data_IF_282115697592
#
_entry.id   IF_282115697592
#
_cell.length_a   1.000
_cell.length_b   1.000
_cell.length_c   1.000
_cell.angle_alpha   90.00
_cell.angle_beta   90.00
_cell.angle_gamma   90.00
#
_symmetry.space_group_name_H-M   'P 1'
#
loop_
_entity.id
_entity.type
_entity.pdbx_description
1 polymer ?
#
# COMPACT_ATOMS: atom_id res chain seq x y z
N UNK A 1 -2.42 -11.73 35.32
CA UNK A 1 -2.34 -10.98 34.03
C UNK A 1 -3.44 -12.06 32.85
N UNK A 2 -4.53 -11.76 33.27
CA UNK A 2 -5.30 -12.76 31.82
C UNK A 2 -4.66 -12.07 30.31
N UNK A 3 -3.98 -13.08 29.95
CA UNK A 3 -3.84 -12.94 28.64
C UNK A 3 -4.89 -12.69 27.67
N UNK A 4 -5.10 -11.34 27.16
CA UNK A 4 -5.87 -11.22 25.90
C UNK A 4 -5.49 -11.82 24.57
N UNK A 5 -5.51 -12.85 24.83
CA UNK A 5 -5.01 -13.03 22.73
C UNK A 5 -6.06 -12.87 22.03
N UNK A 6 -7.11 -12.10 21.96
CA UNK A 6 -8.05 -11.73 21.48
C UNK A 6 -7.59 -9.89 20.92
N UNK A 7 -6.59 -9.70 21.83
CA UNK A 7 -6.47 -8.01 21.34
C UNK A 7 -5.79 -7.49 20.36
N UNK A 8 -5.15 -8.33 20.01
CA UNK A 8 -4.19 -8.03 18.52
C UNK A 8 -5.22 -8.02 17.40
N UNK A 9 -6.24 -8.78 17.44
CA UNK A 9 -7.63 -8.96 16.47
C UNK A 9 -8.26 -7.81 16.42
N UNK A 10 -8.38 -7.63 18.03
CA UNK A 10 -9.75 -6.20 18.00
C UNK A 10 -8.69 -5.04 17.76
N UNK A 11 -7.71 -4.64 17.82
CA UNK A 11 -6.61 -3.83 18.10
C UNK A 11 -7.00 -2.84 17.10
N UNK A 12 -6.25 -4.36 15.87
CA UNK A 12 -5.78 -4.22 14.13
C UNK A 12 -7.84 -4.22 13.71
N UNK A 13 -8.36 -4.30 14.05
CA UNK A 13 -9.88 -4.40 13.28
C UNK A 13 -10.23 -2.92 13.98
N UNK A 14 -10.17 -2.35 15.54
CA UNK A 14 -10.48 -1.06 15.67
C UNK A 14 -9.98 0.04 14.85
N UNK A 15 -8.11 -0.39 14.19
CA UNK A 15 -7.62 0.60 13.63
C UNK A 15 -7.91 0.81 12.08
N UNK A 16 -8.45 -0.56 11.41
CA UNK A 16 -8.95 -0.35 10.28
C UNK A 16 -10.16 0.47 10.31
N UNK A 17 -11.29 0.63 11.36
CA UNK A 17 -12.67 1.34 11.36
C UNK A 17 -12.33 2.43 11.42
N UNK A 18 -11.18 3.19 12.60
CA UNK A 18 -10.97 4.33 12.98
C UNK A 18 -10.83 5.22 11.89
N UNK A 19 -9.12 5.00 11.46
CA UNK A 19 -7.77 5.34 10.73
C UNK A 19 -7.84 4.97 9.25
N UNK A 20 -7.77 3.48 8.92
CA UNK A 20 -7.21 2.54 8.50
C UNK A 20 -8.41 2.40 6.60
N UNK A 21 -9.33 2.40 7.05
CA UNK A 21 -10.57 3.07 6.19
C UNK A 21 -10.17 4.38 5.41
N UNK A 22 -10.15 5.21 5.77
CA UNK A 22 -10.19 7.20 4.99
C UNK A 22 -8.60 6.58 4.76
N UNK A 23 -7.68 5.72 5.19
CA UNK A 23 -6.33 5.72 4.55
C UNK A 23 -5.86 5.29 3.29
N UNK A 24 -6.66 4.22 3.11
CA UNK A 24 -7.54 2.93 2.19
C UNK A 24 -7.87 3.63 1.34
N UNK A 25 -8.88 5.10 1.99
CA UNK A 25 -9.73 5.91 0.45
C UNK A 25 -9.37 6.62 -0.10
N UNK A 26 -8.18 7.49 0.62
CA UNK A 26 -7.30 8.15 0.00
C UNK A 26 -6.66 7.61 -0.85
N UNK A 27 -6.01 6.47 -0.69
CA UNK A 27 -5.68 5.76 -2.32
C UNK A 27 -6.36 5.43 -3.22
N UNK A 28 -7.62 4.99 -2.79
CA UNK A 28 -8.21 4.63 -4.44
C UNK A 28 -8.49 6.19 -5.19
N UNK A 29 -7.79 5.74 -6.69
CA UNK A 29 -7.35 6.21 -7.65
C UNK A 29 -9.18 7.66 -8.14
N UNK A 30 -8.63 8.85 -8.24
CA UNK A 30 -10.00 9.50 -8.99
C UNK A 30 -10.00 9.22 -10.40
N UNK A 31 -11.19 8.72 -10.37
CA UNK A 31 -12.18 8.65 -11.71
C UNK A 31 -12.10 9.83 -12.30
N UNK A 32 -11.64 10.04 -13.14
CA UNK A 32 -11.74 11.34 -14.59
C UNK A 32 -12.29 10.97 -15.47
N UNK A 33 -13.31 12.17 -16.06
CA UNK A 33 -14.12 11.90 -16.64
C UNK A 33 -14.23 13.33 -17.32
N UNK A 34 -14.53 13.07 -19.11
CA UNK A 34 -14.95 14.50 -19.29
C UNK A 34 -16.35 14.30 -20.21
N UNK A 35 -16.61 15.69 -20.00
CA UNK A 35 -18.40 15.99 -20.13
C UNK A 35 -18.22 16.72 -21.53
N UNK A 36 -19.79 16.22 -21.90
CA UNK A 36 -20.07 16.96 -23.63
C UNK A 36 -19.41 17.76 -23.56
N UNK A 37 -19.50 18.91 -23.15
CA UNK A 37 -19.00 20.36 -22.47
C UNK A 37 -17.55 20.84 -23.12
N UNK A 38 -16.78 19.42 -22.64
CA UNK A 38 -15.17 19.64 -22.75
C UNK A 38 -14.86 20.07 -21.37
N UNK A 39 -15.56 20.39 -20.31
CA UNK A 39 -15.37 19.75 -18.87
C UNK A 39 -14.36 18.67 -18.67
N UNK A 40 -13.30 18.86 -18.00
CA UNK A 40 -13.14 17.48 -17.14
C UNK A 40 -13.75 17.71 -15.57
N UNK A 41 -14.21 16.20 -15.20
CA UNK A 41 -14.72 15.98 -14.32
C UNK A 41 -14.05 15.20 -13.11
N UNK A 42 -13.42 15.23 -11.67
CA UNK A 42 -12.89 14.16 -11.29
C UNK A 42 -13.41 13.80 -10.07
N UNK A 43 -13.84 12.47 -9.55
CA UNK A 43 -14.78 12.28 -8.74
C UNK A 43 -13.84 11.06 -7.56
N UNK A 44 -13.88 11.27 -6.73
CA UNK A 44 -12.98 11.23 -5.24
C UNK A 44 -13.76 10.85 -4.22
N UNK A 45 -13.39 9.91 -3.84
CA UNK A 45 -14.09 9.28 -1.97
C UNK A 45 -13.34 10.57 -1.15
N UNK A 46 -14.34 10.85 -0.15
CA UNK A 46 -13.37 11.65 0.65
C UNK A 46 -13.39 11.04 1.91
N UNK A 47 -14.15 9.75 2.65
CA UNK A 47 -13.84 8.96 3.76
C UNK A 47 -15.32 8.05 3.52
N UNK A 48 -15.45 6.83 4.51
CA UNK A 48 -15.83 6.20 4.91
C UNK A 48 -16.64 6.46 6.31
N UNK A 49 -17.63 5.93 6.71
CA UNK A 49 -17.72 5.21 8.27
C UNK A 49 -18.34 4.37 8.45
N UNK A 50 -17.83 3.34 9.17
CA UNK A 50 -18.61 1.84 9.44
C UNK A 50 -19.66 2.02 10.47
N UNK A 51 -21.13 2.13 10.34
CA UNK A 51 -21.89 1.78 11.51
C UNK A 51 -22.48 0.62 12.19
N UNK A 52 -23.03 0.55 12.93
CA UNK A 52 -23.17 -0.65 13.89
C UNK A 52 -23.79 -1.58 13.39
N UNK A 53 -24.15 -3.02 13.78
CA UNK A 53 -24.85 -3.82 13.29
C UNK A 53 -26.60 -3.48 13.58
N UNK A 54 -27.62 -3.60 12.68
CA UNK A 54 -28.98 -3.18 13.06
C UNK A 54 -29.72 -4.06 11.80
N UNK A 55 -31.07 -4.53 12.69
CA UNK A 55 -31.98 -5.12 11.79
C UNK A 55 -32.62 -3.84 11.57
N UNK A 56 -32.98 -4.11 9.60
CA UNK A 56 -33.21 -3.41 9.26
C UNK A 56 -35.04 -4.19 8.70
N UNK A 57 -36.18 -3.60 9.13
CA UNK A 57 -37.20 -4.62 9.00
C UNK A 57 -37.60 -3.90 7.78
N UNK A 58 -37.56 -4.76 6.22
CA UNK A 58 -38.30 -3.92 5.28
C UNK A 58 -40.07 -4.19 5.52
N UNK A 59 -40.63 -4.32 6.78
CA UNK A 59 -41.53 -4.34 6.80
C UNK A 59 -42.16 -2.74 7.82
N UNK A 60 -42.34 -1.77 6.93
CA UNK A 60 -43.69 -0.77 6.95
C UNK A 60 -44.27 -0.20 8.52
N UNK A 61 -43.01 0.05 9.34
CA UNK A 61 -43.37 0.84 10.23
C UNK A 61 -41.53 1.62 10.77
N UNK A 62 -41.78 2.74 10.47
CA UNK A 62 -41.01 3.65 11.05
C UNK A 62 -41.05 3.87 12.28
N UNK A 63 -40.69 3.12 13.66
CA UNK A 63 -39.72 3.03 14.53
C UNK A 63 -38.79 3.56 14.42
N UNK A 64 -38.71 4.80 15.32
CA UNK A 64 -37.11 5.63 15.19
C UNK A 64 -36.00 5.23 15.57
N UNK A 65 -35.85 4.08 15.90
CA UNK A 65 -34.35 3.68 16.69
C UNK A 65 -34.03 2.20 15.54
N UNK A 66 -32.89 2.07 14.89
CA UNK A 66 -32.18 1.12 14.32
C UNK A 66 -31.85 0.21 15.03
N UNK A 67 -33.03 -0.80 15.09
CA UNK A 67 -33.11 -2.20 16.34
C UNK A 67 -31.81 -2.84 16.32
N UNK A 68 -30.77 -2.37 17.61
CA UNK A 68 -29.80 -3.59 17.74
C UNK A 68 -29.41 -4.36 17.54
N UNK A 69 -28.78 -4.86 16.20
CA UNK A 69 -28.81 -6.66 16.46
C UNK A 69 -27.37 -7.10 17.07
N UNK A 70 -27.78 -8.25 17.82
CA UNK A 70 -26.35 -8.85 18.58
C UNK A 70 -26.15 -9.76 17.79
N UNK A 71 -24.59 -9.96 18.16
CA UNK A 71 -24.24 -11.16 18.12
C UNK A 71 -24.73 -12.91 18.46
N UNK A 72 -25.21 -13.54 19.42
CA UNK A 72 -25.97 -13.94 19.74
C UNK A 72 -27.49 -14.45 18.94
N UNK A 73 -27.90 -13.42 18.88
CA UNK A 73 -29.23 -12.96 17.37
C UNK A 73 -28.59 -13.81 16.09
N UNK A 74 -27.67 -13.33 15.98
CA UNK A 74 -26.82 -13.53 14.65
C UNK A 74 -26.36 -15.44 14.22
N UNK A 75 -26.04 -15.83 15.61
CA UNK A 75 -26.12 -17.00 15.61
C UNK A 75 -27.01 -17.97 15.64
N UNK A 76 -28.17 -17.77 16.04
CA UNK A 76 -29.26 -18.27 16.26
C UNK A 76 -29.85 -18.31 15.02
N UNK A 77 -30.28 -17.04 14.34
CA UNK A 77 -30.64 -16.72 12.95
C UNK A 77 -30.12 -17.27 11.88
N UNK A 78 -28.58 -17.92 12.03
CA UNK A 78 -27.94 -18.28 11.22
C UNK A 78 -27.44 -17.09 10.09
N UNK A 79 -27.94 -15.82 10.57
CA UNK A 79 -27.10 -14.49 10.22
C UNK A 79 -25.88 -13.86 10.35
N UNK A 80 -25.10 -13.33 9.25
CA UNK A 80 -23.89 -12.49 9.30
C UNK A 80 -23.96 -11.14 10.17
N UNK A 81 -22.86 -11.41 11.45
CA UNK A 81 -22.90 -10.27 11.77
C UNK A 81 -22.33 -9.07 11.59
N UNK A 82 -23.12 -8.06 10.52
CA UNK A 82 -22.39 -6.71 9.78
C UNK A 82 -22.96 -5.60 10.33
N UNK A 83 -22.59 -4.91 9.38
CA UNK A 83 -22.62 -3.26 9.77
C UNK A 83 -23.41 -2.72 8.12
N UNK A 84 -23.70 -1.49 8.11
CA UNK A 84 -24.03 -0.99 7.40
C UNK A 84 -22.65 -0.69 6.27
N UNK A 85 -22.96 -0.78 4.61
CA UNK A 85 -21.69 -0.94 3.33
C UNK A 85 -21.52 -3.00 3.69
N UNK A 86 -22.47 -3.61 4.38
CA UNK A 86 -22.42 -5.29 4.11
C UNK A 86 -21.17 -6.12 5.02
N UNK A 87 -20.62 -4.62 5.65
CA UNK A 87 -19.59 -5.25 6.23
C UNK A 87 -19.48 -5.90 7.65
N UNK A 88 -18.88 -7.52 7.26
CA UNK A 88 -18.50 -8.20 8.65
C UNK A 88 -18.07 -7.43 9.88
N UNK A 89 -18.51 -7.89 11.17
CA UNK A 89 -18.21 -6.76 12.27
C UNK A 89 -17.19 -7.71 13.04
N UNK A 90 -16.19 -7.90 13.57
CA UNK A 90 -15.33 -7.97 14.71
C UNK A 90 -16.38 -8.25 16.29
N UNK A 91 -16.11 -9.26 16.71
CA UNK A 91 -16.88 -9.15 18.02
C UNK A 91 -15.53 -8.43 18.67
N UNK A 92 -16.23 -7.79 19.72
CA UNK A 92 -15.89 -7.13 21.01
C UNK A 92 -14.77 -5.68 20.28
N UNK A 93 -15.15 -5.65 18.74
CA UNK A 93 -14.38 -4.40 17.93
C UNK A 93 -15.43 -2.72 18.69
N UNK A 94 -14.57 -2.06 18.41
CA UNK A 94 -15.53 -0.56 18.49
C UNK A 94 -16.88 -0.39 17.79
N UNK A 95 -17.13 -1.10 17.18
CA UNK A 95 -18.38 -1.71 15.85
C UNK A 95 -19.67 -2.27 16.55
N UNK A 96 -18.66 -3.29 17.55
CA UNK A 96 -19.71 -4.29 17.81
C UNK A 96 -20.12 -3.92 19.84
N UNK A 97 -21.47 -3.88 19.45
CA UNK A 97 -22.48 -4.23 20.79
C UNK A 97 -21.90 -4.96 22.21
N UNK A 98 -20.89 -5.85 21.95
CA UNK A 98 -20.11 -5.98 23.07
C UNK A 98 -19.44 -5.32 23.42
N UNK A 99 -18.93 -4.23 22.94
CA UNK A 99 -17.56 -3.22 23.40
C UNK A 99 -18.31 -2.77 24.86
N UNK A 100 -17.17 -2.98 25.81
CA UNK A 100 -17.57 -2.32 26.97
C UNK A 100 -18.76 -2.64 27.73
N UNK A 101 -19.21 -4.05 27.33
CA UNK A 101 -20.23 -4.38 28.23
C UNK A 101 -19.43 -4.91 29.69
N UNK A 102 -19.79 -5.40 30.84
CA UNK A 102 -19.87 -5.78 31.95
C UNK A 102 -20.45 -7.53 31.94
N UNK A 103 -19.69 -8.03 32.68
CA UNK A 103 -20.11 -10.27 32.57
C UNK A 103 -21.50 -10.01 32.76
N UNK A 104 -22.47 -9.41 33.67
CA UNK A 104 -23.86 -9.51 33.92
C UNK A 104 -24.27 -8.79 32.39
N UNK A 105 -23.90 -7.56 31.67
CA UNK A 105 -24.47 -7.33 30.53
C UNK A 105 -24.21 -8.07 29.82
N UNK A 106 -23.82 -8.86 29.53
CA UNK A 106 -23.02 -10.12 28.61
C UNK A 106 -23.97 -11.39 28.71
N UNK A 107 -24.51 -11.27 29.80
CA UNK A 107 -25.05 -12.97 30.03
C UNK A 107 -26.28 -12.58 29.73
N UNK A 108 -26.73 -10.79 30.27
CA UNK A 108 -28.10 -10.72 29.87
C UNK A 108 -28.34 -10.83 28.63
N UNK A 109 -27.68 -10.53 27.06
CA UNK A 109 -27.55 -10.13 26.05
C UNK A 109 -27.38 -12.00 25.21
N UNK A 110 -27.20 -12.71 26.21
CA UNK A 110 -27.00 -14.37 25.56
C UNK A 110 -25.92 -14.57 25.60
N UNK A 111 -24.97 -13.90 25.43
CA UNK A 111 -23.19 -14.15 25.81
C UNK A 111 -22.61 -14.68 26.78
N UNK A 112 -21.81 -15.33 26.31
CA UNK A 112 -20.87 -16.00 27.44
C UNK A 112 -20.43 -14.41 28.32
N UNK A 113 -20.16 -14.66 29.67
CA UNK A 113 -19.74 -13.99 30.63
C UNK A 113 -18.17 -13.21 30.26
N UNK A 114 -17.31 -14.29 30.27
CA UNK A 114 -15.79 -13.88 29.41
C UNK A 114 -15.39 -13.65 28.10
N UNK A 115 -16.47 -13.69 27.29
CA UNK A 115 -16.51 -13.67 25.72
C UNK A 115 -14.82 -12.44 25.50
N UNK A 116 -14.02 -13.33 24.71
CA UNK A 116 -13.16 -12.41 24.19
C UNK A 116 -12.74 -11.88 22.77
N UNK A 117 -13.91 -12.06 22.18
CA UNK A 117 -14.07 -11.57 21.02
C UNK A 117 -12.81 -12.43 19.97
N UNK A 118 -12.45 -11.29 19.08
CA UNK A 118 -11.57 -11.20 17.89
C UNK A 118 -11.80 -12.06 16.54
N UNK A 119 -13.22 -12.33 16.08
CA UNK A 119 -13.54 -13.77 14.88
C UNK A 119 -14.86 -12.80 14.26
N UNK A 120 -15.14 -13.27 14.05
CA UNK A 120 -16.31 -13.00 12.95
C UNK A 120 -17.65 -13.76 13.15
N UNK A 121 -18.90 -13.32 12.58
CA UNK A 121 -19.74 -13.82 12.94
C UNK A 121 -20.35 -14.19 11.02
N UNK A 122 -20.31 -15.32 10.31
CA UNK A 122 -20.38 -15.45 8.75
C UNK A 122 -21.86 -16.44 8.65
N UNK A 123 -22.64 -15.90 8.66
CA UNK A 123 -24.05 -16.75 8.18
C UNK A 123 -24.28 -17.72 9.43
N UNK A 124 -24.23 -17.88 10.58
CA UNK A 124 -24.10 -18.64 11.93
C UNK A 124 -22.74 -19.19 12.14
N UNK A 125 -22.11 -18.70 11.65
CA UNK A 125 -20.69 -19.59 11.53
C UNK A 125 -19.59 -18.49 12.16
N UNK A 126 -18.82 -19.25 13.26
CA UNK A 126 -17.33 -18.32 13.44
C UNK A 126 -16.42 -18.79 13.20
N UNK A 127 -15.36 -17.51 12.77
CA UNK A 127 -14.44 -17.35 11.60
C UNK A 127 -13.74 -16.26 12.25
N UNK A 128 -12.24 -16.95 12.27
CA UNK A 128 -11.39 -15.83 12.44
C UNK A 128 -10.13 -15.89 11.24
N UNK A 129 -9.56 -14.69 10.85
CA UNK A 129 -8.63 -14.64 10.26
C UNK A 129 -7.42 -14.71 10.96
N UNK A 130 -6.37 -16.09 10.00
CA UNK A 130 -5.63 -16.21 11.10
C UNK A 130 -4.18 -15.21 10.57
N UNK A 131 -3.31 -15.19 11.82
CA UNK A 131 -2.00 -14.65 11.59
C UNK A 131 -1.46 -14.79 10.57
N UNK A 132 -0.75 -14.42 9.34
CA UNK A 132 0.25 -14.80 8.67
C UNK A 132 1.84 -13.74 8.85
N UNK A 133 2.83 -14.73 8.73
CA UNK A 133 4.25 -14.29 9.18
C UNK A 133 4.95 -13.48 7.44
N UNK A 134 5.02 -12.40 7.50
CA UNK A 134 5.78 -12.10 6.60
C UNK A 134 6.79 -11.17 6.49
N UNK A 135 7.45 -11.15 5.18
CA UNK A 135 8.58 -10.48 5.71
C UNK A 135 8.71 -8.58 6.24
N UNK A 136 9.91 -8.64 6.40
CA UNK A 136 9.99 -6.98 7.66
C UNK A 136 9.50 -5.95 6.65
N UNK A 137 8.68 -5.08 7.09
CA UNK A 137 8.64 -4.22 6.36
C UNK A 137 9.73 -3.05 6.28
N UNK A 138 9.61 -1.88 5.29
CA UNK A 138 10.45 -1.14 4.97
C UNK A 138 11.68 -1.67 5.59
N UNK A 139 13.14 -2.33 5.39
CA UNK A 139 14.21 -3.34 5.83
C UNK A 139 14.27 -3.43 4.38
N UNK A 140 15.59 -3.42 3.90
CA UNK A 140 16.32 -3.65 2.52
C UNK A 140 16.88 -5.09 2.75
N UNK A 141 16.13 -6.18 2.32
CA UNK A 141 17.38 -7.04 2.39
C UNK A 141 18.02 -7.75 1.54
N UNK A 142 19.17 -7.98 1.63
CA UNK A 142 20.40 -8.55 0.69
C UNK A 142 19.91 -9.91 0.56
N UNK A 143 19.78 -10.67 -0.74
CA UNK A 143 19.57 -11.84 -1.21
C UNK A 143 20.47 -12.53 -2.43
N UNK A 144 21.11 -13.62 -1.78
CA UNK A 144 21.28 -14.69 -3.01
C UNK A 144 20.65 -15.57 -3.42
N UNK A 145 19.76 -15.17 -4.84
CA UNK A 145 19.01 -16.34 -5.49
C UNK A 145 19.26 -16.89 -6.71
N UNK A 146 19.74 -18.56 -7.19
CA UNK A 146 20.14 -18.69 -8.48
C UNK A 146 18.71 -18.18 -9.34
N UNK A 147 17.45 -18.23 -8.84
CA UNK A 147 16.77 -18.29 -10.11
C UNK A 147 16.81 -16.77 -10.31
N UNK A 148 17.39 -16.02 -9.93
CA UNK A 148 17.67 -14.12 -10.61
C UNK A 148 18.28 -14.17 -11.47
N UNK A 149 18.96 -15.23 -11.84
CA UNK A 149 19.75 -15.37 -12.94
C UNK A 149 18.92 -15.92 -14.44
N UNK A 150 17.72 -16.10 -14.06
CA UNK A 150 16.58 -16.67 -14.73
C UNK A 150 15.59 -15.64 -15.24
N UNK A 151 15.80 -14.67 -14.87
CA UNK A 151 14.97 -13.23 -14.98
C UNK A 151 15.36 -12.46 -16.83
N UNK A 152 16.69 -12.75 -17.34
CA UNK A 152 16.90 -12.21 -18.52
C UNK A 152 18.47 -11.86 -18.88
N UNK A 153 18.93 -11.83 -19.58
CA UNK A 153 20.14 -12.21 -19.64
C UNK A 153 20.97 -10.94 -18.84
N UNK A 154 21.72 -11.00 -18.65
CA UNK A 154 23.15 -10.52 -17.62
C UNK A 154 22.31 -10.60 -16.21
N UNK A 155 21.46 -10.71 -15.96
CA UNK A 155 21.49 -11.21 -14.28
C UNK A 155 21.76 -12.10 -13.85
N UNK A 156 22.37 -11.68 -12.91
CA UNK A 156 22.96 -12.11 -11.24
C UNK A 156 22.20 -12.82 -10.47
N UNK A 157 22.97 -13.75 -9.76
CA UNK A 157 21.94 -13.99 -8.54
C UNK A 157 21.77 -13.35 -7.30
N UNK A 158 22.35 -11.74 -7.39
CA UNK A 158 22.60 -11.00 -6.69
C UNK A 158 21.34 -9.79 -6.46
N UNK A 159 20.63 -9.37 -5.47
CA UNK A 159 19.74 -8.88 -5.11
C UNK A 159 19.85 -8.16 -4.20
N UNK A 160 18.69 -7.00 -3.88
CA UNK A 160 18.44 -6.37 -2.58
C UNK A 160 16.98 -6.27 -2.62
N UNK A 161 15.70 -6.97 -2.07
CA UNK A 161 14.19 -6.58 -1.64
C UNK A 161 14.18 -5.93 -0.27
N UNK A 162 12.88 -5.03 -1.02
CA UNK A 162 12.41 -4.18 0.14
C UNK A 162 10.81 -4.35 0.10
N UNK A 163 10.28 -4.68 1.02
CA UNK A 163 8.73 -4.58 1.41
C UNK A 163 8.52 -2.91 1.68
N UNK A 164 7.99 -2.43 0.79
CA UNK A 164 7.61 -1.19 1.03
C UNK A 164 5.96 -0.63 1.71
N UNK A 165 5.60 -0.65 2.60
CA UNK A 165 4.42 -0.48 3.30
C UNK A 165 4.01 0.96 3.34
N UNK A 166 2.98 0.79 2.86
CA UNK A 166 2.60 3.10 3.05
C UNK A 166 1.72 3.08 4.51
N UNK A 167 1.46 4.00 4.61
CA UNK A 167 0.47 4.44 5.65
C UNK A 167 -1.05 3.46 5.83
N UNK A 168 -1.29 3.38 4.72
CA UNK A 168 -2.80 2.79 4.69
C UNK A 168 -2.57 1.10 4.60
N UNK A 169 -1.29 0.38 5.29
CA UNK A 169 -0.74 -0.71 5.23
C UNK A 169 -0.25 -1.48 3.73
N UNK A 170 -1.16 -1.03 2.91
CA UNK A 170 -0.45 -1.44 1.44
C UNK A 170 0.72 -1.67 1.27
N UNK A 171 0.74 -2.87 0.47
CA UNK A 171 2.01 -3.58 0.37
C UNK A 171 3.03 -3.57 -1.18
N UNK A 172 4.11 -2.82 -1.32
CA UNK A 172 4.95 -3.18 -2.42
C UNK A 172 6.23 -3.79 -2.26
N UNK A 173 6.35 -4.49 -2.88
CA UNK A 173 7.87 -5.41 -3.28
C UNK A 173 8.18 -4.61 -4.04
N UNK A 174 9.82 -3.84 -3.98
CA UNK A 174 10.33 -3.68 -5.09
C UNK A 174 12.02 -4.34 -4.80
N UNK A 175 12.70 -4.72 -5.77
CA UNK A 175 13.66 -5.63 -6.24
C UNK A 175 14.81 -5.00 -6.55
N UNK A 176 16.43 -4.46 -6.47
CA UNK A 176 17.17 -4.58 -7.12
C UNK A 176 17.90 -5.18 -7.69
N UNK A 177 18.17 -5.38 -9.05
CA UNK A 177 18.76 -6.13 -9.05
C UNK A 177 20.57 -6.07 -9.87
N UNK A 178 21.57 -6.96 -9.27
CA UNK A 178 22.77 -6.43 -9.98
C UNK A 178 22.82 -6.95 -10.79
N UNK A 179 23.39 -6.40 -12.49
CA UNK A 179 23.42 -7.51 -13.75
C UNK A 179 25.52 -7.26 -13.98
N UNK A 180 25.44 -8.27 -14.94
CA UNK A 180 26.87 -8.93 -15.24
C UNK A 180 27.78 -7.67 -15.52
N UNK A 181 27.37 -6.92 -16.35
CA UNK A 181 27.17 -5.66 -17.19
C UNK A 181 27.62 -4.52 -15.82
N UNK A 182 27.41 -4.89 -14.89
CA UNK A 182 27.73 -3.64 -13.47
C UNK A 182 26.97 -2.42 -13.24
N UNK A 183 25.75 -2.67 -14.29
CA UNK A 183 24.44 -1.87 -14.16
C UNK A 183 23.31 -2.42 -13.14
N UNK A 184 22.81 -1.68 -12.53
CA UNK A 184 21.43 -2.12 -11.62
C UNK A 184 20.30 -1.77 -12.47
N UNK A 185 19.16 -2.24 -12.19
CA UNK A 185 17.60 -2.63 -12.48
C UNK A 185 17.25 -2.72 -11.68
N UNK A 186 16.33 -2.08 -11.13
CA UNK A 186 14.97 -1.93 -10.72
C UNK A 186 13.53 -2.88 -11.29
N UNK A 187 13.45 -3.83 -10.08
CA UNK A 187 11.89 -4.41 -10.67
C UNK A 187 11.18 -3.58 -9.74
N UNK A 188 9.89 -3.79 -10.02
CA UNK A 188 8.72 -2.85 -9.03
C UNK A 188 7.17 -3.57 -9.36
N UNK A 189 6.89 -4.16 -9.08
CA UNK A 189 5.45 -5.07 -9.16
C UNK A 189 4.37 -4.10 -9.88
N UNK A 190 3.59 -3.91 -10.09
CA UNK A 190 2.37 -3.34 -10.51
C UNK A 190 1.33 -3.92 -11.23
N UNK A 191 -0.06 -4.32 -10.83
CA UNK A 191 -1.18 -4.89 -11.23
C UNK A 191 -0.64 -6.06 -11.45
N UNK A 192 0.13 -7.02 -10.79
CA UNK A 192 0.62 -8.39 -11.16
C UNK A 192 1.51 -8.11 -12.09
N UNK A 193 2.24 -7.46 -12.51
CA UNK A 193 3.13 -7.39 -13.59
C UNK A 193 4.24 -6.91 -12.85
N UNK A 194 5.26 -7.49 -13.79
CA UNK A 194 6.74 -7.06 -13.46
C UNK A 194 7.58 -5.73 -14.12
N UNK A 195 7.84 -4.75 -13.82
CA UNK A 195 8.11 -3.67 -14.52
C UNK A 195 9.47 -3.43 -14.39
N UNK A 196 10.50 -3.70 -14.81
CA UNK A 196 12.22 -3.83 -14.97
C UNK A 196 12.65 -2.25 -15.57
N UNK A 197 13.28 -1.56 -14.66
CA UNK A 197 13.38 0.03 -15.08
C UNK A 197 14.89 0.05 -14.51
N UNK A 198 15.94 0.52 -15.29
CA UNK A 198 17.24 1.10 -15.25
C UNK A 198 16.91 1.83 -13.63
N UNK A 199 18.01 1.41 -12.74
CA UNK A 199 18.01 2.49 -11.29
C UNK A 199 18.11 4.23 -11.41
N UNK A 200 18.85 4.20 -12.22
CA UNK A 200 19.32 5.62 -12.00
C UNK A 200 18.23 6.45 -12.90
N UNK A 201 17.11 5.89 -13.58
CA UNK A 201 15.97 6.82 -14.53
C UNK A 201 14.96 7.08 -13.31
N UNK A 202 14.83 6.18 -12.07
CA UNK A 202 14.01 6.75 -11.07
C UNK A 202 14.89 7.50 -10.09
N UNK A 203 16.43 7.22 -9.91
CA UNK A 203 16.69 8.27 -9.20
C UNK A 203 16.64 9.60 -9.91
N UNK A 204 17.21 9.87 -11.12
CA UNK A 204 16.87 11.14 -12.06
C UNK A 204 15.46 11.76 -12.09
N UNK A 205 14.29 10.79 -11.88
CA UNK A 205 13.24 11.63 -11.50
C UNK A 205 12.65 11.82 -9.99
N UNK A 206 13.54 11.17 -9.54
CA UNK A 206 13.24 11.37 -7.91
C UNK A 206 13.65 12.73 -7.58
N UNK A 207 14.84 12.86 -7.94
CA UNK A 207 15.99 13.62 -7.57
C UNK A 207 16.37 14.93 -8.35
N UNK A 208 15.96 16.18 -8.19
CA UNK A 208 16.21 17.48 -9.11
C UNK A 208 18.16 17.31 -8.75
N UNK A 209 18.76 16.61 -9.15
CA UNK A 209 20.63 16.84 -8.92
C UNK A 209 21.39 16.86 -10.03
N UNK A 210 22.13 17.42 -10.24
CA UNK A 210 23.10 16.62 -11.23
C UNK A 210 24.02 15.43 -11.10
N UNK A 211 24.26 14.83 -12.19
CA UNK A 211 24.88 13.79 -12.04
C UNK A 211 25.93 13.56 -11.30
N UNK A 212 27.23 15.00 -11.60
CA UNK A 212 28.33 14.76 -10.32
C UNK A 212 27.66 14.17 -9.13
N UNK A 213 26.58 14.99 -8.55
CA UNK A 213 25.71 14.97 -7.27
C UNK A 213 25.50 13.68 -7.00
N UNK A 214 24.62 12.82 -8.11
CA UNK A 214 24.06 11.68 -7.90
C UNK A 214 25.61 10.58 -7.60
N UNK A 215 26.21 11.03 -8.60
CA UNK A 215 27.31 10.69 -8.62
C UNK A 215 28.11 10.33 -7.26
N UNK A 216 28.19 11.26 -6.61
CA UNK A 216 29.33 11.79 -5.37
C UNK A 216 28.18 10.83 -3.84
N UNK A 217 27.20 11.18 -4.00
CA UNK A 217 26.26 10.45 -2.77
C UNK A 217 26.18 8.65 -2.99
N UNK A 218 26.41 8.02 -4.08
CA UNK A 218 26.12 6.61 -4.85
C UNK A 218 28.01 6.22 -4.14
N UNK A 219 28.96 7.16 -4.30
CA UNK A 219 30.07 6.48 -3.99
C UNK A 219 30.50 6.61 -2.67
N UNK A 220 29.69 7.40 -1.76
CA UNK A 220 30.04 8.00 -0.24
C UNK A 220 30.35 6.81 0.91
N UNK A 221 29.59 5.96 0.91
CA UNK A 221 29.82 5.00 1.69
C UNK A 221 30.75 3.61 1.07
N UNK A 222 31.73 4.06 0.43
CA UNK A 222 32.99 3.25 -0.63
C UNK A 222 33.74 4.31 -1.67
N UNK A 223 34.13 4.87 -0.99
CA UNK A 223 35.07 6.09 -1.57
C UNK A 223 35.68 5.57 -2.34
N UNK A 224 36.66 4.36 -1.71
CA UNK A 224 38.05 3.92 -2.35
C UNK A 224 37.73 2.81 -2.86
N UNK A 225 36.55 1.97 -3.81
CA UNK A 225 36.27 1.11 -4.40
C UNK A 225 36.12 1.96 -5.88
N UNK A 226 37.35 1.91 -6.82
CA UNK A 226 37.28 2.15 -8.29
C UNK A 226 36.17 1.24 -9.03
N UNK A 227 35.93 0.01 -8.48
CA UNK A 227 34.60 -0.95 -9.61
C UNK A 227 33.73 -0.23 -9.32
N UNK A 228 33.13 -0.28 -8.17
CA UNK A 228 31.99 0.64 -7.77
C UNK A 228 31.92 2.21 -8.08
N UNK A 229 32.90 3.08 -8.20
CA UNK A 229 32.95 4.04 -8.65
C UNK A 229 32.83 3.90 -10.96
N UNK A 230 33.56 3.11 -10.95
CA UNK A 230 33.33 2.58 -12.78
C UNK A 230 31.95 2.17 -12.57
N UNK A 231 30.96 1.17 -12.35
CA UNK A 231 29.81 0.95 -12.36
C UNK A 231 28.48 2.08 -12.10
N UNK A 232 28.82 3.07 -11.44
CA UNK A 232 28.01 4.32 -11.20
C UNK A 232 28.60 5.04 -12.02
N UNK A 233 29.62 5.47 -12.44
CA UNK A 233 29.59 5.97 -13.80
C UNK A 233 29.16 5.66 -14.94
N UNK A 234 29.27 4.26 -15.27
CA UNK A 234 28.62 3.68 -16.09
C UNK A 234 27.36 3.55 -16.44
N UNK A 235 26.98 3.55 -15.44
CA UNK A 235 25.35 3.50 -15.10
C UNK A 235 24.19 5.15 -15.79
N UNK A 236 25.50 6.21 -14.94
CA UNK A 236 25.01 7.56 -15.30
C UNK A 236 25.04 8.05 -16.59
N UNK A 237 26.58 7.20 -17.94
CA UNK A 237 26.56 7.23 -18.84
C UNK A 237 25.09 6.53 -20.01
N UNK A 238 25.02 5.05 -19.53
CA UNK A 238 23.48 5.08 -19.85
C UNK A 238 22.59 6.19 -20.04
N UNK A 239 22.32 6.68 -19.11
CA UNK A 239 21.18 7.52 -19.37
C UNK A 239 21.24 8.67 -19.98
N UNK A 240 22.84 9.25 -20.49
CA UNK A 240 22.90 10.37 -21.22
C UNK A 240 22.75 10.10 -22.56
N UNK A 241 22.92 8.49 -22.83
CA UNK A 241 23.07 8.41 -23.73
C UNK A 241 21.88 8.14 -24.52
N UNK A 242 20.48 7.23 -23.37
CA UNK A 242 19.37 7.50 -24.09
C UNK A 242 18.63 8.87 -23.49
N UNK A 243 18.82 9.74 -23.37
CA UNK A 243 18.60 11.24 -23.55
C UNK A 243 18.00 11.68 -22.33
N UNK A 244 18.65 11.15 -21.19
CA UNK A 244 17.72 10.97 -19.81
C UNK A 244 18.46 12.17 -18.77
N UNK A 245 18.89 13.32 -19.22
CA UNK A 245 19.91 14.00 -18.82
C UNK A 245 19.21 15.11 -17.43
N UNK A 246 18.15 15.20 -17.35
CA UNK A 246 17.26 15.70 -16.05
C UNK A 246 15.85 15.27 -15.95
N UNK A 247 15.46 15.23 -14.52
CA UNK A 247 14.45 15.34 -13.66
C UNK A 247 13.32 15.17 -15.02
N UNK A 248 12.72 15.96 -15.89
CA UNK A 248 11.85 15.79 -16.90
C UNK A 248 11.67 14.94 -17.68
N UNK A 249 13.29 14.70 -18.34
CA UNK A 249 13.57 13.56 -19.12
C UNK A 249 13.26 12.19 -18.47
N UNK A 250 13.54 12.47 -17.29
CA UNK A 250 13.49 10.69 -16.66
C UNK A 250 11.83 10.55 -16.36
N UNK A 251 11.30 12.04 -16.10
CA UNK A 251 9.73 11.69 -15.91
C UNK A 251 8.99 11.24 -17.20
N UNK A 252 9.59 11.95 -18.18
CA UNK A 252 8.90 11.73 -19.56
C UNK A 252 9.04 10.25 -20.20
N UNK A 253 9.90 9.76 -19.78
CA UNK A 253 10.67 8.14 -20.45
C UNK A 253 9.96 7.57 -19.57
N UNK A 254 9.57 7.50 -18.63
CA UNK A 254 8.96 6.61 -17.37
C UNK A 254 7.70 6.77 -18.29
N UNK A 255 6.90 8.20 -18.19
CA UNK A 255 5.87 7.97 -17.85
C UNK A 255 5.26 7.65 -19.57
N UNK A 256 5.81 7.57 -20.46
CA UNK A 256 5.74 6.80 -21.69
C UNK A 256 5.53 5.22 -21.91
N UNK A 257 6.18 4.78 -20.64
CA UNK A 257 6.31 2.94 -20.37
C UNK A 257 5.36 2.81 -19.38
N UNK A 258 4.39 3.64 -18.47
CA UNK A 258 3.41 3.57 -17.36
C UNK A 258 2.34 3.71 -18.41
N UNK A 259 2.04 4.59 -19.29
CA UNK A 259 0.52 4.88 -19.72
C UNK A 259 0.01 4.13 -20.02
N UNK A 260 -0.02 2.72 -20.81
CA UNK A 260 -0.89 2.07 -20.68
C UNK A 260 -1.19 1.43 -19.73
N UNK A 261 -0.59 1.11 -18.57
CA UNK A 261 -0.40 0.21 -17.29
C UNK A 261 -1.54 1.01 -16.23
N UNK A 262 -1.40 2.61 -16.91
CA UNK A 262 -2.07 3.59 -15.84
C UNK A 262 -3.56 4.08 -16.27
N UNK A 263 -3.78 3.50 -17.63
CA UNK A 263 -5.05 4.18 -18.42
C UNK A 263 -6.19 4.50 -17.57
N UNK A 264 -6.50 3.91 -16.88
CA UNK A 264 -7.52 3.68 -15.94
C UNK A 264 -7.24 4.75 -14.79
N UNK A 265 -6.68 5.35 -14.58
CA UNK A 265 -5.88 6.66 -13.50
C UNK A 265 -5.69 7.77 -14.22
N UNK A 266 -5.44 8.12 -15.48
CA UNK A 266 -5.18 8.97 -16.21
C UNK A 266 -6.15 9.30 -17.22
N UNK A 267 -6.36 10.99 -17.42
CA UNK A 267 -7.04 11.00 -18.71
C UNK A 267 -6.32 11.33 -19.68
N UNK A 268 -7.08 10.71 -20.64
CA UNK A 268 -6.23 10.51 -22.24
C UNK A 268 -5.50 11.89 -22.60
N UNK A 269 -5.70 13.32 -22.27
CA UNK A 269 -5.20 13.96 -22.55
C UNK A 269 -4.50 14.95 -21.53
N UNK A 270 -3.45 13.79 -20.75
CA UNK A 270 -2.05 13.96 -19.56
C UNK A 270 -1.23 13.62 -20.26
N UNK A 271 -0.72 14.20 -19.99
CA UNK A 271 1.08 14.21 -20.39
C UNK A 271 1.74 13.09 -19.91
N UNK A 272 2.83 12.92 -20.20
CA UNK A 272 3.52 11.13 -19.96
C UNK A 272 4.06 11.89 -18.89
N UNK A 273 4.59 13.07 -18.48
CA UNK A 273 5.36 13.70 -17.24
C UNK A 273 4.02 13.71 -16.45
N UNK A 274 2.39 14.39 -16.14
CA UNK A 274 1.88 13.90 -15.41
C UNK A 274 1.28 12.62 -14.78
N UNK A 275 1.62 11.74 -15.63
CA UNK A 275 0.95 10.28 -15.72
C UNK A 275 2.61 9.68 -14.80
N UNK A 276 3.76 10.38 -14.77
CA UNK A 276 4.28 10.04 -13.73
C UNK A 276 4.53 10.64 -12.56
N UNK A 277 4.05 11.76 -12.46
CA UNK A 277 3.53 12.89 -10.96
C UNK A 277 2.67 11.80 -10.30
N UNK A 278 1.13 11.52 -11.14
CA UNK A 278 1.00 10.64 -10.42
C UNK A 278 1.71 9.20 -10.04
N UNK A 279 2.06 8.52 -11.01
CA UNK A 279 3.02 7.46 -10.02
C UNK A 279 3.93 7.72 -8.81
N UNK A 280 4.66 8.98 -9.35
CA UNK A 280 5.52 9.39 -8.13
C UNK A 280 5.04 9.48 -7.03
N UNK A 281 3.85 9.21 -6.52
CA UNK A 281 3.30 9.26 -5.01
C UNK A 281 3.74 7.66 -4.65
N UNK A 282 3.64 6.48 -5.76
CA UNK A 282 3.47 5.49 -5.34
C UNK A 282 5.60 4.96 -5.41
N UNK A 283 5.85 5.72 -6.28
CA UNK A 283 7.31 5.90 -6.13
C UNK A 283 8.32 6.36 -5.14
N UNK A 284 7.62 7.76 -4.62
CA UNK A 284 7.68 8.05 -3.51
C UNK A 284 7.83 8.04 -2.66
N UNK A 285 6.74 7.02 -2.05
CA UNK A 285 6.27 6.40 -0.51
C UNK A 285 7.30 5.07 -0.82
N UNK A 286 8.44 4.55 -1.85
CA UNK A 286 9.27 4.22 -1.65
C UNK A 286 10.60 5.15 -2.00
N UNK A 287 10.78 5.73 -2.29
CA UNK A 287 11.69 6.25 -2.13
C UNK A 287 12.09 7.42 -0.59
N UNK A 288 11.32 7.75 0.03
CA UNK A 288 11.30 8.50 1.47
C UNK A 288 12.00 7.50 1.91
N UNK A 289 11.84 6.28 2.05
CA UNK A 289 12.13 4.99 2.64
C UNK A 289 13.71 4.79 1.73
N UNK A 290 14.07 4.76 0.86
CA UNK A 290 15.10 4.61 0.15
C UNK A 290 16.34 5.81 0.67
N UNK A 291 16.05 6.71 0.79
CA UNK A 291 16.59 8.48 1.61
C UNK A 291 17.46 8.17 2.66
N UNK A 292 16.93 7.08 3.36
CA UNK A 292 17.32 6.77 4.76
C UNK A 292 18.72 6.59 5.12
N UNK A 293 20.11 6.69 4.10
CA UNK A 293 21.40 6.93 4.00
C UNK A 293 21.80 8.28 4.25
N UNK A 294 21.01 9.44 4.41
CA UNK A 294 21.26 10.70 4.36
C UNK A 294 20.14 11.51 5.07
N UNK A 295 20.09 12.02 6.62
CA UNK A 295 19.74 12.89 7.33
C UNK A 295 19.19 14.07 7.05
N UNK A 296 18.77 14.48 5.35
CA UNK A 296 18.26 15.75 5.45
C UNK A 296 17.79 15.30 4.14
N UNK A 297 16.62 15.04 3.88
CA UNK A 297 15.49 15.74 3.23
C UNK A 297 13.92 15.94 3.73
N UNK A 298 13.90 16.73 3.91
CA UNK A 298 12.24 17.26 4.19
C UNK A 298 11.47 16.81 2.84
N UNK A 299 10.23 16.11 3.69
CA UNK A 299 9.50 15.46 2.54
C UNK A 299 8.81 16.47 3.01
N UNK A 300 8.62 17.68 2.33
CA UNK A 300 7.72 19.04 2.38
C UNK A 300 7.92 19.58 0.99
N UNK A 301 7.00 19.09 0.08
CA UNK A 301 7.28 19.24 -1.67
C UNK A 301 6.45 18.05 -2.52
N UNK A 302 5.42 16.90 -2.25
CA UNK A 302 4.48 17.05 -3.14
C UNK A 302 2.94 16.17 -2.46
#
# INVERSE_FOLDING_TARGET
>A
MEYDIASFHVNSFNYLLDEGINLAISDIPAEKLRLANGDAVEIRYCGATVGYPTLKDDLIVPCNDDLKLFPAECRQRELTYKAPIELPIMLKSNRCHLNGLSREQLIKHGEEGNEKGGYFICKGTEKVIRLLVASRRNYPIALIRRNFRDKGDLFTQYGVLMKCIRQNHSATIMTLHYLENGTITIAIQFRNELFYLPLMYIIKALVMQSDQSIYQHFIRGRAKDLFWAGCVSSMLLCCQEDGIRDQESALIALGSRFRVTLEDRIGSWETDQQVMKCLSTFVADMSAKATFCDGTVNASGI
#
